data_IF_899050843342
#
_entry.id   IF_899050843342
#
_cell.length_a   1.000
_cell.length_b   1.000
_cell.length_c   1.000
_cell.angle_alpha   90.00
_cell.angle_beta   90.00
_cell.angle_gamma   90.00
#
_symmetry.space_group_name_H-M   'P 1'
#
loop_
_entity.id
_entity.type
_entity.pdbx_description
1 polymer ?
#
# COMPACT_ATOMS: atom_id res chain seq x y z
N UNK A 1 -23.60 27.73 43.40
CA UNK A 1 -23.24 27.16 42.23
C UNK A 1 -22.98 27.02 40.97
N UNK A 2 -22.30 28.20 40.57
CA UNK A 2 -21.70 28.52 39.59
C UNK A 2 -21.77 27.19 38.35
N UNK A 3 -22.21 27.62 37.24
CA UNK A 3 -22.22 26.75 35.82
C UNK A 3 -21.31 27.91 34.82
N UNK A 4 -20.23 27.15 34.93
CA UNK A 4 -18.95 27.52 34.14
C UNK A 4 -19.85 27.60 32.78
N UNK A 5 -20.39 28.53 31.57
CA UNK A 5 -20.43 28.59 30.43
C UNK A 5 -19.21 28.22 29.41
N UNK A 6 -18.86 27.11 29.68
CA UNK A 6 -17.86 26.60 28.67
C UNK A 6 -18.38 27.16 27.33
N UNK A 7 -17.81 28.04 26.62
CA UNK A 7 -17.63 28.58 25.20
C UNK A 7 -17.21 27.71 24.16
N UNK A 8 -18.47 26.81 23.50
CA UNK A 8 -18.15 26.30 22.79
C UNK A 8 -17.87 26.82 21.49
N UNK A 9 -16.77 27.55 21.30
CA UNK A 9 -16.18 28.00 20.24
C UNK A 9 -16.00 27.38 18.71
N UNK A 10 -17.27 26.91 18.10
CA UNK A 10 -16.76 26.09 17.09
C UNK A 10 -15.55 26.62 16.76
N UNK A 11 -14.67 25.71 16.31
CA UNK A 11 -13.32 25.76 15.70
C UNK A 11 -13.82 24.80 14.23
N UNK A 12 -14.63 25.53 13.78
CA UNK A 12 -14.79 25.07 12.12
C UNK A 12 -13.20 25.51 11.66
N UNK A 13 -12.61 25.29 11.55
CA UNK A 13 -11.30 25.00 11.07
C UNK A 13 -11.64 24.05 9.29
N UNK A 14 -12.49 25.31 8.77
CA UNK A 14 -12.20 24.95 7.31
C UNK A 14 -10.78 24.91 7.11
N UNK A 15 -10.40 23.37 6.74
CA UNK A 15 -9.36 23.09 6.49
C UNK A 15 -9.38 23.95 4.48
N UNK A 16 -8.99 24.48 4.19
CA UNK A 16 -9.05 25.11 2.97
C UNK A 16 -7.31 24.06 2.53
N UNK A 17 -8.14 22.82 2.00
CA UNK A 17 -7.17 21.78 1.23
C UNK A 17 -6.98 22.90 -0.16
N UNK A 18 -5.81 23.20 0.02
CA UNK A 18 -5.14 24.13 -0.98
C UNK A 18 -4.74 22.39 -2.04
N UNK A 19 -5.73 21.82 -2.47
CA UNK A 19 -5.21 20.77 -3.26
C UNK A 19 -5.42 21.65 -4.16
N UNK A 20 -3.27 21.60 -4.37
CA UNK A 20 -2.90 21.45 -5.39
C UNK A 20 -2.90 20.70 -6.26
N UNK A 21 -3.91 21.21 -6.97
CA UNK A 21 -4.40 19.63 -8.27
C UNK A 21 -3.30 19.21 -8.90
N UNK A 22 -2.83 18.41 -8.57
CA UNK A 22 -1.35 17.68 -9.04
C UNK A 22 -1.86 17.84 -10.96
N UNK A 23 -1.15 18.80 -11.53
CA UNK A 23 -1.91 18.39 -12.82
C UNK A 23 -1.86 17.16 -13.41
N UNK A 24 -2.70 16.85 -14.35
CA UNK A 24 -2.94 15.28 -14.52
C UNK A 24 -3.21 15.69 -16.08
N UNK A 25 -2.04 16.01 -17.22
CA UNK A 25 -1.88 15.82 -17.97
C UNK A 25 -2.64 14.83 -19.30
N UNK A 26 -2.99 14.11 -18.40
CA UNK A 26 -3.57 12.66 -18.83
C UNK A 26 -5.04 12.20 -18.25
N UNK A 27 -5.64 12.98 -17.87
CA UNK A 27 -6.69 12.97 -17.16
C UNK A 27 -7.80 12.16 -17.69
N UNK A 28 -8.58 12.70 -19.47
CA UNK A 28 -9.37 12.11 -19.98
C UNK A 28 -8.88 10.55 -20.44
N UNK A 29 -7.97 10.38 -20.43
CA UNK A 29 -7.25 8.75 -20.31
C UNK A 29 -7.70 8.39 -19.29
N UNK A 30 -6.99 8.22 -18.16
CA UNK A 30 -6.64 8.02 -16.72
C UNK A 30 -8.60 7.88 -16.55
N UNK A 31 -9.25 9.04 -16.67
CA UNK A 31 -10.49 8.22 -16.80
C UNK A 31 -11.57 7.46 -16.95
N UNK A 32 -10.96 7.16 -18.21
CA UNK A 32 -11.70 6.09 -19.17
C UNK A 32 -10.68 4.88 -18.82
N UNK A 33 -9.63 4.79 -18.15
CA UNK A 33 -9.26 3.43 -17.71
C UNK A 33 -9.86 3.44 -16.32
N UNK A 34 -10.22 4.60 -15.28
CA UNK A 34 -10.73 4.21 -14.24
C UNK A 34 -12.00 3.71 -14.24
N UNK A 35 -12.95 4.29 -15.27
CA UNK A 35 -14.30 3.40 -15.38
C UNK A 35 -14.32 2.07 -15.61
N UNK A 36 -13.41 1.62 -16.57
CA UNK A 36 -13.08 0.32 -16.96
C UNK A 36 -12.46 -0.63 -15.47
N UNK A 37 -11.51 -0.04 -14.78
CA UNK A 37 -11.12 -0.85 -13.74
C UNK A 37 -12.11 -1.27 -12.56
N UNK A 38 -13.07 -0.18 -12.04
CA UNK A 38 -14.32 -0.22 -11.44
C UNK A 38 -15.15 -0.71 -12.17
N UNK A 39 -15.77 -1.16 -13.21
CA UNK A 39 -16.43 -1.78 -14.10
C UNK A 39 -15.79 -3.58 -13.53
N UNK A 40 -14.48 -3.42 -13.83
CA UNK A 40 -14.11 -4.86 -13.09
C UNK A 40 -13.99 -5.42 -11.78
N UNK A 41 -13.75 -4.02 -10.94
CA UNK A 41 -14.03 -4.98 -9.74
C UNK A 41 -15.28 -4.26 -9.39
N UNK A 42 -16.15 -3.49 -9.27
CA UNK A 42 -17.41 -3.81 -9.06
C UNK A 42 -18.61 -5.12 -9.78
N UNK A 43 -18.35 -5.53 -11.11
CA UNK A 43 -18.67 -7.18 -10.93
C UNK A 43 -17.76 -8.46 -10.58
N UNK A 44 -16.56 -8.15 -10.46
CA UNK A 44 -15.59 -9.31 -10.32
C UNK A 44 -14.50 -9.33 -8.65
N UNK A 45 -14.09 -8.38 -8.87
CA UNK A 45 -12.82 -7.99 -7.64
C UNK A 45 -13.79 -8.39 -6.18
N UNK A 46 -14.33 -7.14 -5.90
CA UNK A 46 -15.09 -6.82 -5.21
C UNK A 46 -16.16 -7.90 -4.05
N UNK A 47 -17.16 -8.15 -5.12
CA UNK A 47 -18.19 -9.80 -5.14
C UNK A 47 -17.13 -10.74 -4.45
N UNK A 48 -16.00 -10.70 -5.25
CA UNK A 48 -15.21 -12.03 -4.86
C UNK A 48 -14.67 -12.20 -3.86
N UNK A 49 -13.80 -11.09 -3.02
CA UNK A 49 -13.36 -10.57 -2.01
C UNK A 49 -14.53 -9.93 -0.84
N UNK A 50 -15.87 -9.87 -1.29
CA UNK A 50 -16.66 -10.25 -0.33
C UNK A 50 -17.50 -11.23 0.30
N UNK A 51 -17.51 -12.42 -1.01
CA UNK A 51 -17.42 -13.94 -0.56
C UNK A 51 -16.01 -14.20 0.22
N UNK A 52 -14.57 -13.93 -0.15
CA UNK A 52 -13.89 -14.52 0.73
C UNK A 52 -13.75 -14.09 2.08
N UNK A 53 -14.18 -13.15 2.30
CA UNK A 53 -14.07 -12.10 4.05
C UNK A 53 -15.63 -13.16 4.75
N UNK A 54 -16.24 -13.35 3.94
CA UNK A 54 -17.52 -14.09 4.33
C UNK A 54 -17.46 -15.13 5.00
N UNK A 55 -16.07 -16.26 4.68
CA UNK A 55 -15.89 -17.75 4.39
C UNK A 55 -14.87 -17.98 5.43
N UNK A 56 -13.52 -17.38 4.88
CA UNK A 56 -12.87 -16.87 5.31
C UNK A 56 -12.33 -16.90 7.04
N UNK A 57 -12.04 -17.63 8.20
CA UNK A 57 -11.86 -17.26 9.38
C UNK A 57 -10.56 -16.18 9.83
N UNK A 58 -10.70 -15.53 10.47
CA UNK A 58 -9.63 -14.01 10.57
C UNK A 58 -8.43 -14.34 10.40
N UNK A 59 -7.85 -15.79 11.63
CA UNK A 59 -6.52 -16.08 11.62
C UNK A 59 -5.71 -16.51 10.14
N UNK A 60 -7.24 -16.78 9.08
CA UNK A 60 -6.47 -17.55 7.90
C UNK A 60 -6.47 -16.11 6.78
N UNK A 61 -6.86 -15.07 7.26
CA UNK A 61 -6.75 -13.98 6.45
C UNK A 61 -5.77 -12.94 6.89
N UNK A 62 -5.61 -12.91 7.94
CA UNK A 62 -4.12 -12.86 8.58
C UNK A 62 -3.19 -13.61 8.26
N UNK A 63 -3.31 -14.65 8.06
CA UNK A 63 -1.87 -15.32 7.64
C UNK A 63 -1.81 -15.57 6.25
N UNK A 64 -2.81 -15.82 5.50
CA UNK A 64 -2.63 -15.30 4.07
C UNK A 64 -1.86 -13.96 3.79
N UNK A 65 -2.11 -12.63 4.64
CA UNK A 65 -1.65 -11.20 4.15
C UNK A 65 -0.40 -11.61 4.96
N UNK A 66 0.33 -12.32 6.09
CA UNK A 66 1.73 -12.18 6.19
C UNK A 66 2.12 -13.08 5.82
N UNK A 67 2.19 -14.08 4.97
CA UNK A 67 2.73 -14.72 3.95
C UNK A 67 2.96 -14.05 2.74
N UNK A 68 2.42 -13.41 2.32
CA UNK A 68 2.38 -12.43 1.14
C UNK A 68 3.51 -10.91 1.29
N UNK A 69 3.05 -10.98 2.84
CA UNK A 69 3.99 -9.87 3.28
C UNK A 69 5.22 -10.45 3.44
N UNK A 70 5.60 -11.23 3.53
CA UNK A 70 6.69 -12.27 4.20
C UNK A 70 7.45 -12.20 2.76
N UNK A 71 6.77 -12.67 1.94
CA UNK A 71 7.43 -12.61 0.32
C UNK A 71 8.35 -11.77 -0.23
N UNK A 72 7.57 -10.19 0.20
CA UNK A 72 7.94 -8.78 -0.23
C UNK A 72 9.57 -8.33 1.05
N UNK A 73 9.31 -8.90 1.88
CA UNK A 73 10.49 -8.54 2.87
C UNK A 73 11.89 -8.87 1.77
N UNK A 74 12.35 -9.80 0.78
CA UNK A 74 13.28 -9.72 0.38
C UNK A 74 12.96 -8.98 -0.72
N UNK A 75 12.09 -8.66 -1.80
CA UNK A 75 11.73 -7.18 -1.94
C UNK A 75 12.92 -5.97 -1.45
N UNK A 76 11.85 -5.81 -0.14
CA UNK A 76 12.30 -5.11 0.92
C UNK A 76 13.92 -4.66 0.95
N UNK A 77 14.53 -6.33 1.38
CA UNK A 77 15.79 -5.86 2.01
C UNK A 77 16.73 -5.95 0.82
N UNK A 78 16.46 -5.39 0.01
CA UNK A 78 17.41 -5.85 -1.33
C UNK A 78 17.15 -4.25 -1.41
N UNK A 79 16.06 -3.84 -2.05
CA UNK A 79 15.97 -1.78 -1.58
C UNK A 79 16.43 -1.36 -1.16
N UNK A 80 16.07 -1.48 0.42
CA UNK A 80 16.69 -1.32 1.36
C UNK A 80 18.59 -0.90 1.58
N UNK A 81 19.07 -2.33 0.98
CA UNK A 81 20.51 -2.37 0.50
C UNK A 81 20.76 -1.22 -0.88
N UNK A 82 20.39 -0.85 -2.11
CA UNK A 82 20.19 -0.44 -3.09
C UNK A 82 20.31 1.53 -2.69
N UNK A 83 19.24 1.25 -1.45
CA UNK A 83 19.34 2.71 -0.76
C UNK A 83 20.09 3.17 -0.22
N UNK A 84 21.31 2.34 0.32
CA UNK A 84 21.92 2.52 1.06
C UNK A 84 21.93 2.26 2.70
N UNK A 85 20.77 1.54 3.21
CA UNK A 85 20.31 1.28 4.34
C UNK A 85 20.65 -0.10 4.87
N UNK A 86 22.08 -0.54 5.28
CA UNK A 86 22.09 -2.02 5.29
C UNK A 86 21.93 -2.20 6.77
N UNK A 87 21.50 -1.50 7.57
CA UNK A 87 20.74 -2.04 8.99
C UNK A 87 18.84 -2.23 8.38
N UNK A 88 18.47 -1.91 7.75
CA UNK A 88 17.44 -1.87 7.65
C UNK A 88 17.05 -3.61 6.49
N UNK A 89 17.87 -3.17 5.79
CA UNK A 89 17.90 -4.35 4.41
C UNK A 89 18.50 -5.63 5.62
N UNK A 90 19.08 -5.59 6.98
CA UNK A 90 19.05 -6.99 7.74
C UNK A 90 17.98 -7.16 8.69
N UNK A 91 17.59 -5.91 9.05
CA UNK A 91 16.39 -6.37 9.50
C UNK A 91 14.56 -7.04 8.50
N UNK A 92 15.10 -6.89 7.42
CA UNK A 92 14.03 -7.14 6.89
C UNK A 92 14.31 -8.71 6.25
N UNK A 93 15.36 -8.63 5.65
CA UNK A 93 16.20 -10.43 5.56
C UNK A 93 16.25 -11.51 6.59
N UNK A 94 16.23 -10.74 8.19
CA UNK A 94 16.08 -11.29 9.34
C UNK A 94 14.41 -11.96 9.42
N UNK A 95 13.75 -10.85 9.36
CA UNK A 95 11.89 -10.83 9.16
C UNK A 95 11.87 -11.94 8.65
N UNK A 96 12.30 -11.99 7.03
CA UNK A 96 12.21 -13.07 5.85
C UNK A 96 12.68 -14.70 6.65
N UNK A 97 13.69 -14.64 7.05
CA UNK A 97 14.39 -15.99 8.20
C UNK A 97 13.34 -16.37 8.76
N UNK A 98 13.10 -15.18 9.64
CA UNK A 98 12.55 -16.08 10.82
C UNK A 98 10.84 -16.35 10.56
N UNK A 99 10.09 -15.97 9.79
CA UNK A 99 9.01 -15.70 9.36
C UNK A 99 9.07 -16.99 8.48
N UNK A 100 9.62 -17.67 7.71
CA UNK A 100 9.64 -18.18 7.15
C UNK A 100 9.52 -19.74 7.81
N UNK A 101 10.73 -19.79 8.61
CA UNK A 101 10.89 -20.82 9.31
C UNK A 101 10.35 -21.19 10.20
N UNK A 102 10.38 -20.13 11.52
CA UNK A 102 9.23 -20.41 12.36
C UNK A 102 8.20 -19.86 12.83
N UNK A 103 7.58 -19.23 11.69
CA UNK A 103 6.35 -18.88 11.22
C UNK A 103 5.59 -19.23 9.97
N UNK A 104 5.73 -20.87 9.99
CA UNK A 104 5.27 -21.63 9.25
C UNK A 104 5.34 -20.85 7.32
N UNK A 105 6.46 -20.70 7.06
CA UNK A 105 6.25 -19.87 5.61
C UNK A 105 5.63 -18.63 5.24
N UNK A 106 5.92 -18.08 6.60
CA UNK A 106 5.25 -16.66 6.60
C UNK A 106 3.86 -16.59 7.11
N UNK A 107 3.27 -17.31 7.60
CA UNK A 107 1.85 -17.08 7.99
C UNK A 107 2.18 -16.76 9.10
N UNK A 108 2.26 -17.08 9.86
CA UNK A 108 2.59 -16.15 11.43
C UNK A 108 3.89 -15.27 11.50
N UNK A 109 3.57 -14.12 11.65
CA UNK A 109 4.42 -12.76 12.23
C UNK A 109 5.09 -12.67 13.28
N UNK A 110 6.21 -14.05 13.51
CA UNK A 110 7.06 -13.88 14.17
C UNK A 110 8.44 -12.68 14.63
N UNK A 111 8.48 -12.07 13.42
CA UNK A 111 9.40 -11.27 13.61
C UNK A 111 9.09 -9.92 14.34
N UNK A 112 8.15 -9.45 14.31
CA UNK A 112 7.21 -8.50 15.03
C UNK A 112 7.63 -9.10 16.59
N UNK A 113 7.74 -10.36 16.89
CA UNK A 113 7.74 -10.71 18.52
C UNK A 113 8.97 -10.46 18.66
N UNK A 114 9.93 -10.45 17.64
CA UNK A 114 11.29 -10.71 18.39
C UNK A 114 11.78 -8.52 18.31
N UNK A 115 10.40 -7.78 18.23
CA UNK A 115 10.77 -6.11 17.74
C UNK A 115 11.71 -5.92 16.59
N UNK A 116 11.32 -6.94 15.90
CA UNK A 116 11.93 -6.15 14.11
C UNK A 116 10.71 -5.99 13.13
N UNK A 117 10.70 -4.36 13.17
CA UNK A 117 10.03 -3.59 12.61
C UNK A 117 9.96 -3.74 11.23
N UNK A 118 8.76 -3.49 10.11
CA UNK A 118 8.59 -3.85 9.24
C UNK A 118 8.79 -2.60 8.29
N UNK A 119 8.96 -2.58 7.41
CA UNK A 119 9.01 -1.68 6.15
C UNK A 119 8.58 -2.45 4.99
N UNK A 120 8.35 -1.07 3.98
CA UNK A 120 7.68 -1.53 2.87
C UNK A 120 8.62 -0.68 1.80
N UNK A 121 8.87 -1.44 1.18
CA UNK A 121 10.10 -0.40 0.01
C UNK A 121 9.83 -1.54 -1.18
N UNK A 122 9.50 -0.45 -2.57
CA UNK A 122 9.58 -0.85 -3.50
C UNK A 122 11.19 -0.60 -4.51
N UNK A 123 11.33 -1.02 -5.81
CA UNK A 123 12.39 -0.10 -6.71
C UNK A 123 12.08 1.04 -7.09
N UNK A 124 10.61 1.37 -7.47
CA UNK A 124 10.28 2.56 -7.87
C UNK A 124 10.65 4.17 -6.29
N UNK A 125 10.93 3.21 -5.05
CA UNK A 125 10.99 4.19 -4.07
C UNK A 125 12.36 4.70 -4.35
N UNK A 126 13.53 3.14 -4.22
CA UNK A 126 14.84 3.45 -4.66
C UNK A 126 15.10 4.11 -6.21
N UNK A 127 14.96 4.21 -6.47
CA UNK A 127 14.45 5.11 -8.26
C UNK A 127 14.53 6.60 -7.41
N UNK A 128 13.45 6.68 -6.51
CA UNK A 128 13.00 8.40 -5.94
C UNK A 128 14.52 8.76 -5.31
N UNK A 129 15.39 7.76 -3.47
CA UNK A 129 16.40 7.90 -3.58
C UNK A 129 17.30 7.96 -4.48
N UNK A 130 17.80 7.94 -5.54
CA UNK A 130 18.49 8.20 -6.32
C UNK A 130 17.99 9.57 -7.38
N UNK A 131 16.88 10.08 -6.54
CA UNK A 131 16.84 11.07 -7.42
C UNK A 131 15.88 11.15 -8.66
N UNK A 132 15.78 10.12 -8.98
CA UNK A 132 14.60 10.08 -9.91
C UNK A 132 13.15 10.34 -10.13
N UNK A 133 12.67 11.30 -10.76
CA UNK A 133 11.25 11.93 -10.58
C UNK A 133 10.35 10.97 -11.08
N UNK A 134 9.21 11.19 -10.09
CA UNK A 134 7.55 10.04 -10.26
C UNK A 134 7.44 9.90 -11.81
N UNK A 135 7.00 11.03 -12.32
CA UNK A 135 6.45 11.85 -13.44
C UNK A 135 4.83 11.79 -13.54
N UNK A 136 4.00 12.08 -14.18
CA UNK A 136 2.97 12.07 -14.60
C UNK A 136 1.99 11.20 -13.95
N UNK A 137 0.92 11.48 -13.12
CA UNK A 137 0.19 10.21 -12.91
C UNK A 137 -0.89 9.56 -13.89
N UNK A 138 -0.81 7.89 -14.09
CA UNK A 138 -0.98 7.12 -14.74
C UNK A 138 -2.38 6.37 -14.18
N UNK A 139 -3.00 5.92 -14.67
CA UNK A 139 -4.12 4.43 -14.27
C UNK A 139 -3.92 3.83 -15.36
N UNK A 140 -3.58 2.31 -15.21
CA UNK A 140 -3.12 1.33 -15.50
C UNK A 140 -4.47 0.22 -16.02
N UNK A 141 -4.60 -0.17 -17.01
CA UNK A 141 -5.62 -1.35 -16.80
C UNK A 141 -5.54 -1.83 -16.30
N UNK A 142 -6.33 -2.87 -15.10
CA UNK A 142 -6.31 -3.73 -13.89
C UNK A 142 -5.46 -3.59 -13.06
N UNK A 143 -4.37 -2.69 -13.56
CA UNK A 143 -3.56 -2.43 -12.03
C UNK A 143 -3.45 -1.27 -11.43
N UNK A 144 -4.43 -0.47 -11.72
CA UNK A 144 -4.56 0.72 -10.92
C UNK A 144 -3.37 2.25 -11.09
N UNK A 145 -3.47 2.38 -9.90
CA UNK A 145 -2.66 4.40 -10.17
C UNK A 145 -1.57 3.68 -10.28
N UNK A 146 -0.79 4.59 -11.06
CA UNK A 146 1.03 4.50 -11.36
C UNK A 146 1.43 5.53 -11.41
N UNK A 147 3.11 5.64 -11.67
CA UNK A 147 3.55 6.67 -12.73
C UNK A 147 4.75 6.05 -13.56
N UNK A 148 5.32 6.64 -14.10
CA UNK A 148 6.09 5.82 -15.04
C UNK A 148 7.77 5.18 -13.85
N UNK A 149 7.78 6.31 -13.11
CA UNK A 149 8.29 5.45 -11.82
C UNK A 149 8.30 4.36 -11.31
N UNK A 150 6.80 4.34 -11.04
CA UNK A 150 6.37 3.19 -10.36
C UNK A 150 6.17 1.83 -10.88
N UNK A 151 5.79 2.26 -11.90
CA UNK A 151 5.73 0.89 -13.44
C UNK A 151 7.06 0.14 -13.64
N UNK A 152 8.28 1.25 -13.30
CA UNK A 152 9.41 0.67 -13.52
C UNK A 152 9.80 -0.02 -12.23
N UNK A 153 9.14 0.43 -11.35
CA UNK A 153 9.49 -0.29 -10.05
C UNK A 153 9.34 -1.27 -10.14
N UNK A 154 7.94 -1.86 -10.13
CA UNK A 154 7.35 -2.66 -10.12
C UNK A 154 7.78 -3.75 -10.96
N UNK A 155 8.09 -3.63 -12.18
CA UNK A 155 8.60 -4.31 -12.83
C UNK A 155 9.61 -5.16 -12.56
N UNK A 156 10.84 -4.09 -11.78
CA UNK A 156 12.04 -5.07 -11.05
C UNK A 156 12.04 -5.17 -10.10
N UNK A 157 10.60 -4.74 -9.26
CA UNK A 157 10.09 -5.42 -7.45
C UNK A 157 9.75 -7.13 -8.16
N UNK A 158 9.14 -6.91 -8.89
CA UNK A 158 8.23 -8.25 -9.65
C UNK A 158 9.18 -9.57 -9.50
N UNK A 159 10.43 -8.91 -9.94
CA UNK A 159 11.68 -9.84 -10.18
C UNK A 159 12.57 -10.56 -8.97
N UNK A 160 12.27 -9.34 -8.49
CA UNK A 160 12.60 -9.44 -6.69
C UNK A 160 12.52 -9.47 -5.46
N UNK A 161 10.87 -10.28 -6.07
CA UNK A 161 10.25 -11.02 -4.88
C UNK A 161 10.08 -12.03 -5.08
N UNK A 162 9.55 -12.81 -3.53
CA UNK A 162 9.72 -14.41 -3.89
C UNK A 162 9.10 -15.08 -4.57
N UNK A 163 7.99 -14.85 -5.21
CA UNK A 163 7.08 -14.99 -6.00
C UNK A 163 8.02 -15.22 -7.32
N UNK A 164 8.83 -14.85 -7.84
CA UNK A 164 9.75 -14.99 -9.29
C UNK A 164 10.40 -16.44 -8.84
N UNK A 165 10.33 -17.04 -7.40
CA UNK A 165 10.85 -18.11 -7.55
C UNK A 165 10.43 -19.53 -7.68
N UNK A 166 9.21 -19.42 -8.06
CA UNK A 166 8.00 -20.89 -8.25
C UNK A 166 8.25 -20.82 -9.93
N UNK A 167 8.33 -21.63 -10.38
CA UNK A 167 8.56 -21.97 -11.64
C UNK A 167 7.01 -22.31 -12.26
N UNK A 168 6.59 -23.09 -11.60
CA UNK A 168 5.30 -23.05 -12.17
C UNK A 168 4.39 -21.94 -12.28
N UNK A 169 3.93 -22.12 -13.79
CA UNK A 169 2.91 -20.53 -14.10
C UNK A 169 1.58 -20.52 -13.77
N UNK A 170 1.37 -21.53 -14.10
CA UNK A 170 0.25 -22.18 -13.33
C UNK A 170 0.10 -22.05 -11.72
N UNK A 171 0.56 -21.70 -10.59
CA UNK A 171 0.93 -22.10 -9.59
C UNK A 171 1.17 -20.78 -8.67
N UNK A 172 2.09 -19.88 -9.73
CA UNK A 172 2.82 -18.64 -9.74
C UNK A 172 1.42 -17.47 -10.34
N UNK A 173 0.47 -17.75 -11.02
CA UNK A 173 -1.18 -17.12 -11.60
C UNK A 173 -1.86 -17.36 -10.29
N UNK A 174 -1.92 -18.82 -9.89
CA UNK A 174 -2.84 -18.46 -8.71
C UNK A 174 -2.60 -18.02 -7.67
N UNK A 175 -1.15 -18.24 -6.87
CA UNK A 175 -0.38 -17.30 -5.92
C UNK A 175 -0.82 -15.68 -6.26
N UNK A 176 -0.80 -14.93 -7.62
CA UNK A 176 -0.75 -13.58 -7.47
C UNK A 176 -2.14 -13.51 -7.62
N UNK A 177 -3.01 -14.36 -7.89
CA UNK A 177 -4.68 -13.94 -8.25
C UNK A 177 -5.19 -14.22 -6.53
N UNK A 178 -4.25 -15.03 -5.79
CA UNK A 178 -4.50 -14.81 -4.16
C UNK A 178 -4.47 -13.55 -3.78
N UNK A 179 -3.36 -13.50 -3.97
CA UNK A 179 -2.64 -12.14 -3.49
C UNK A 179 -3.58 -10.33 -3.99
N UNK A 180 -3.87 -10.64 -4.98
CA UNK A 180 -4.51 -9.81 -5.78
C UNK A 180 -6.09 -9.93 -4.91
N UNK A 181 -6.47 -10.84 -4.35
CA UNK A 181 -8.14 -10.96 -3.78
C UNK A 181 -7.89 -10.39 -2.31
N UNK A 182 -6.61 -10.83 -1.61
CA UNK A 182 -6.48 -10.65 -0.16
C UNK A 182 -6.02 -9.00 -0.52
N UNK A 183 -5.56 -8.26 -0.45
CA UNK A 183 -5.21 -6.98 -1.11
C UNK A 183 -6.75 -6.30 -1.24
N UNK A 184 -7.85 -6.70 -2.23
CA UNK A 184 -8.58 -6.08 -2.65
C UNK A 184 -9.98 -6.39 -0.74
N UNK A 185 -10.00 -7.52 -0.61
CA UNK A 185 -10.34 -7.94 0.94
C UNK A 185 -9.88 -7.00 2.19
N UNK A 186 -8.90 -6.67 2.25
CA UNK A 186 -8.36 -5.34 2.96
C UNK A 186 -8.26 -3.92 2.98
N UNK A 187 -8.73 -3.63 1.71
CA UNK A 187 -9.38 -2.65 1.04
C UNK A 187 -11.22 -2.00 0.59
N UNK A 188 -12.35 -3.17 1.29
CA UNK A 188 -13.12 -3.27 1.66
C UNK A 188 -13.64 -1.91 2.78
N UNK A 189 -13.44 -2.12 3.75
CA UNK A 189 -13.89 -1.36 4.63
C UNK A 189 -13.28 0.20 4.44
N UNK A 190 -12.14 0.31 3.95
CA UNK A 190 -11.33 1.73 3.69
C UNK A 190 -12.23 2.41 2.27
N UNK A 191 -12.74 1.83 1.69
CA UNK A 191 -13.77 2.11 0.52
C UNK A 191 -14.99 3.09 0.89
N UNK A 192 -15.27 2.62 2.18
CA UNK A 192 -16.70 3.30 2.30
C UNK A 192 -16.19 4.57 2.98
N UNK A 193 -14.71 5.10 3.78
CA UNK A 193 -14.65 6.36 4.23
C UNK A 193 -14.30 7.61 2.96
N UNK A 194 -14.03 6.89 1.59
CA UNK A 194 -14.10 7.87 0.73
C UNK A 194 -15.59 8.72 0.22
N UNK A 195 -15.42 9.86 0.61
CA UNK A 195 -16.58 11.28 0.39
C UNK A 195 -16.09 11.73 -1.45
N UNK A 196 -16.87 12.14 -2.16
CA UNK A 196 -16.95 12.82 -3.23
C UNK A 196 -16.48 12.27 -4.36
N UNK A 197 -15.39 12.79 -5.30
CA UNK A 197 -14.98 12.17 -6.68
C UNK A 197 -13.34 10.99 -6.29
N UNK A 198 -14.05 9.99 -6.53
CA UNK A 198 -13.10 8.67 -5.77
C UNK A 198 -11.79 8.63 -7.02
N UNK A 199 -12.02 9.16 -8.12
CA UNK A 199 -10.68 9.17 -8.85
C UNK A 199 -10.04 10.38 -8.79
N UNK A 200 -10.16 11.41 -8.08
CA UNK A 200 -9.55 12.25 -7.67
C UNK A 200 -8.73 12.03 -6.31
N UNK A 201 -9.59 11.95 -5.59
CA UNK A 201 -9.01 11.10 -4.18
C UNK A 201 -8.32 9.47 -4.36
N UNK A 202 -8.45 9.14 -5.31
CA UNK A 202 -7.55 8.00 -5.46
C UNK A 202 -5.86 8.29 -6.34
N UNK A 203 -6.34 9.67 -6.83
CA UNK A 203 -4.80 10.15 -7.71
C UNK A 203 -4.16 10.72 -6.72
N UNK A 204 -5.00 11.65 -5.81
CA UNK A 204 -4.16 12.74 -5.19
C UNK A 204 -3.07 11.98 -3.71
N UNK A 205 -4.08 11.09 -3.72
CA UNK A 205 -3.31 9.52 -2.15
C UNK A 205 -2.25 9.64 -2.59
N UNK A 206 -2.94 8.45 -3.85
CA UNK A 206 -1.21 7.92 -4.68
C UNK A 206 -0.40 8.75 -4.64
N UNK A 207 -0.09 9.64 -5.17
CA UNK A 207 0.41 11.17 -6.09
C UNK A 207 1.32 11.62 -4.33
N UNK A 208 0.62 11.65 -3.08
CA UNK A 208 1.15 12.20 -2.39
C UNK A 208 1.79 11.12 -1.44
N UNK A 209 1.46 9.51 -1.34
CA UNK A 209 2.14 8.48 -1.11
C UNK A 209 3.66 8.21 -1.47
N UNK A 210 3.33 8.51 -3.22
CA UNK A 210 4.35 8.12 -3.93
C UNK A 210 5.84 9.46 -3.35
N UNK A 211 5.29 10.44 -3.28
CA UNK A 211 6.27 11.83 -2.66
C UNK A 211 6.75 11.46 -1.21
N UNK A 212 5.82 11.30 -0.35
CA UNK A 212 6.03 10.64 0.99
C UNK A 212 7.22 9.28 1.28
N UNK A 213 6.88 8.49 0.45
CA UNK A 213 7.90 7.46 0.69
C UNK A 213 9.13 7.67 -0.39
N UNK A 214 9.31 8.28 -1.38
CA UNK A 214 10.87 8.77 -2.07
C UNK A 214 11.13 9.54 -1.31
N UNK A 215 11.04 10.42 -0.11
CA UNK A 215 11.46 11.24 0.72
C UNK A 215 12.20 10.82 2.20
N UNK A 216 11.52 9.35 2.17
CA UNK A 216 11.84 8.38 3.74
C UNK A 216 10.88 9.07 4.71
N UNK A 217 9.62 9.38 4.28
CA UNK A 217 9.42 10.27 5.28
C UNK A 217 9.37 11.48 5.69
N UNK A 218 10.42 12.50 5.58
CA UNK A 218 10.69 14.03 5.47
C UNK A 218 10.18 15.39 5.13
N UNK A 219 8.93 14.79 4.45
CA UNK A 219 8.37 15.76 3.28
C UNK A 219 6.67 15.81 4.17
N UNK A 220 6.80 14.99 5.78
CA UNK A 220 5.10 14.78 5.77
C UNK A 220 4.67 16.47 6.49
N UNK A 221 3.37 17.01 6.52
CA UNK A 221 2.58 18.05 7.41
C UNK A 221 2.89 16.84 8.56
N UNK A 222 2.94 17.03 9.94
CA UNK A 222 3.19 16.98 11.15
C UNK A 222 1.78 16.27 11.79
N UNK A 223 0.93 16.81 10.77
CA UNK A 223 -0.62 16.68 11.16
C UNK A 223 -1.27 15.25 11.20
N UNK A 224 -1.05 14.93 9.93
CA UNK A 224 -2.00 13.82 9.47
C UNK A 224 -1.05 12.03 10.06
N UNK A 225 -0.26 11.76 9.95
CA UNK A 225 -0.02 10.95 10.73
C UNK A 225 -0.59 10.52 12.47
N UNK A 226 -0.39 11.44 12.94
CA UNK A 226 -0.78 11.06 13.77
C UNK A 226 -2.00 10.48 14.06
N UNK A 227 -3.12 11.13 13.17
CA UNK A 227 -4.37 10.84 13.52
C UNK A 227 -4.75 9.39 12.63
N UNK A 228 -4.26 9.16 11.64
CA UNK A 228 -3.84 7.74 11.05
C UNK A 228 -3.56 6.44 12.21
N UNK A 229 -2.22 6.77 12.68
CA UNK A 229 -2.14 5.93 13.63
C UNK A 229 -3.04 5.46 15.13
N UNK A 230 -3.21 6.51 15.36
CA UNK A 230 -4.69 6.48 16.52
C UNK A 230 -6.47 5.52 15.91
N UNK A 231 -6.14 5.99 14.70
CA UNK A 231 -7.65 5.89 14.23
C UNK A 231 -7.33 4.06 14.18
N UNK A 232 -6.30 3.90 13.26
CA UNK A 232 -6.02 2.34 13.03
C UNK A 232 -5.33 1.41 14.51
N UNK A 233 -5.78 1.78 16.06
CA UNK A 233 -4.87 0.95 16.82
C UNK A 233 -6.49 0.99 17.68
N UNK A 234 -7.59 1.43 17.13
CA UNK A 234 -8.77 1.44 17.97
C UNK A 234 -9.62 0.38 17.20
#
# INVERSE_FOLDING_TARGET
>A
MKLNKFNLCSLFFILSIHSVAADDPFEDYNRKIWAFNEFLDDNFAKPTAEIYTSIAPDFVEVGISNFFRNLNELDNSANQLLQGKPLLALNDFSRFLINSTVGLGGFIDVGSSFGLERHDEDFGQTLGAWGFSSGPFLMIPIYGPSTPRGLAGRSVSSVLSGTFAIKETDVRLGITALDALETRARYLEVETLIIGDRYSFIRDSYMQYQEFESSNGENQPDDFVDDMDDFLLD
#
